data_IF_846621517488
#
_entry.id   IF_846621517488
#
_cell.length_a   1.000
_cell.length_b   1.000
_cell.length_c   1.000
_cell.angle_alpha   90.00
_cell.angle_beta   90.00
_cell.angle_gamma   90.00
#
_symmetry.space_group_name_H-M   'P 1'
#
loop_
_entity.id
_entity.type
_entity.pdbx_description
1 polymer ?
#
# COMPACT_ATOMS: atom_id res chain seq x y z
N UNK A 1 -16.25 12.02 7.24
CA UNK A 1 -15.33 10.87 7.10
C UNK A 1 -15.20 10.54 6.68
N UNK A 2 -14.12 10.30 5.33
CA UNK A 2 -13.62 10.01 3.91
C UNK A 2 -13.64 8.59 3.88
N UNK A 3 -14.42 7.84 3.21
CA UNK A 3 -14.23 5.91 2.28
C UNK A 3 -12.95 6.18 2.75
N UNK A 4 -12.09 6.36 1.65
CA UNK A 4 -10.68 6.31 1.73
C UNK A 4 -10.04 5.90 2.80
N UNK A 5 -10.04 6.89 4.44
CA UNK A 5 -9.74 6.96 5.36
C UNK A 5 -10.21 4.92 5.85
N UNK A 6 -11.06 4.98 6.18
CA UNK A 6 -11.60 3.64 6.39
C UNK A 6 -11.09 3.02 5.65
N UNK A 7 -11.47 2.54 4.36
CA UNK A 7 -10.70 1.36 3.45
C UNK A 7 -9.17 1.30 3.26
N UNK A 8 -8.67 2.17 3.79
CA UNK A 8 -7.10 2.46 3.89
C UNK A 8 -6.93 1.37 5.46
N UNK A 9 -7.59 2.06 6.48
CA UNK A 9 -7.08 1.22 7.78
C UNK A 9 -7.97 0.03 7.74
N UNK A 10 -9.20 -0.76 7.14
CA UNK A 10 -9.47 -2.28 7.43
C UNK A 10 -8.52 -2.58 6.83
N UNK A 11 -7.84 -2.24 4.98
CA UNK A 11 -6.71 -2.91 4.53
C UNK A 11 -5.22 -3.26 5.19
N UNK A 12 -4.97 -1.76 5.78
CA UNK A 12 -3.87 -2.53 6.46
C UNK A 12 -3.83 -3.44 8.18
N UNK A 13 -4.86 -2.99 8.46
CA UNK A 13 -5.46 -3.98 9.61
C UNK A 13 -5.25 -5.47 9.21
N UNK A 14 -5.84 -6.00 7.74
CA UNK A 14 -5.86 -7.09 7.45
C UNK A 14 -4.22 -7.47 6.93
N UNK A 15 -3.51 -6.57 6.24
CA UNK A 15 -2.51 -7.36 6.31
C UNK A 15 -1.21 -7.69 7.29
N UNK A 16 -1.52 -6.80 8.41
CA UNK A 16 -0.98 -6.55 9.54
C UNK A 16 -1.29 -8.35 10.27
N UNK A 17 -2.36 -8.52 9.99
CA UNK A 17 -2.79 -9.81 10.75
C UNK A 17 -2.29 -10.81 10.44
N UNK A 18 -1.60 -10.82 9.14
CA UNK A 18 -0.86 -11.73 8.35
C UNK A 18 0.03 -12.05 8.97
N UNK A 19 1.08 -11.15 9.88
CA UNK A 19 2.73 -11.07 10.32
C UNK A 19 2.06 -11.97 11.96
N UNK A 20 3.13 -12.97 12.19
CA UNK A 20 3.22 -13.91 13.71
C UNK A 20 3.67 -12.02 14.64
N UNK A 21 4.01 -11.39 14.19
CA UNK A 21 5.00 -10.15 15.21
C UNK A 21 4.06 -8.87 14.15
N UNK A 22 3.97 -8.16 14.93
CA UNK A 22 3.80 -6.34 14.24
C UNK A 22 5.14 -6.29 13.69
N UNK A 23 5.04 -5.74 12.41
CA UNK A 23 5.75 -5.50 12.02
C UNK A 23 6.64 -3.85 12.05
N UNK A 24 7.68 -4.01 12.15
CA UNK A 24 8.56 -2.42 12.32
C UNK A 24 9.81 -2.48 11.07
N UNK A 25 10.09 -1.04 10.79
CA UNK A 25 11.25 -0.65 10.36
C UNK A 25 10.84 -0.76 8.98
N UNK A 26 11.58 -1.48 8.07
CA UNK A 26 11.56 -1.01 6.44
C UNK A 26 10.30 -1.82 6.30
N UNK A 27 9.73 -3.05 6.64
CA UNK A 27 8.94 -4.07 6.50
C UNK A 27 7.78 -3.21 6.83
N UNK A 28 7.19 -2.33 7.66
CA UNK A 28 6.57 -1.44 8.41
C UNK A 28 5.91 -0.46 7.16
N UNK A 29 6.95 0.06 6.67
CA UNK A 29 6.86 0.98 5.91
C UNK A 29 6.40 0.64 4.29
N UNK A 30 7.20 -0.85 3.49
CA UNK A 30 6.41 -1.31 3.01
C UNK A 30 5.24 -1.78 2.83
N UNK A 31 4.86 -2.22 3.95
CA UNK A 31 3.48 -2.88 4.07
C UNK A 31 2.14 -1.46 4.03
N UNK A 32 2.99 -0.19 4.74
CA UNK A 32 2.00 0.84 4.37
C UNK A 32 1.72 1.55 3.03
N UNK A 33 2.69 0.92 2.26
CA UNK A 33 2.64 1.48 0.76
C UNK A 33 1.95 0.89 -0.32
N UNK A 34 1.93 -0.88 0.05
CA UNK A 34 1.56 -1.21 -0.03
C UNK A 34 -0.60 -1.44 0.15
N UNK A 35 -0.93 -0.79 1.64
CA UNK A 35 -1.97 -0.26 2.04
C UNK A 35 -2.63 0.48 1.35
N UNK A 36 -1.57 1.82 1.08
CA UNK A 36 -2.07 2.48 0.37
C UNK A 36 -2.23 2.44 -1.33
N UNK A 37 -1.68 1.56 -1.88
CA UNK A 37 -1.50 0.83 -3.21
C UNK A 37 -3.17 0.38 -3.77
N UNK A 38 -3.18 -0.59 -2.56
CA UNK A 38 -4.55 -1.57 -2.95
C UNK A 38 -5.67 -0.65 -2.44
N UNK A 39 -5.83 0.14 -1.53
CA UNK A 39 -7.01 1.15 -1.11
C UNK A 39 -7.26 2.44 -2.62
N UNK A 40 -6.42 2.37 -3.06
CA UNK A 40 -6.31 3.73 -4.39
C UNK A 40 -6.51 2.42 -5.23
N UNK A 41 -6.38 1.50 -5.72
CA UNK A 41 -6.65 0.76 -7.03
C UNK A 41 -8.14 0.45 -6.32
N UNK A 42 -8.64 -0.09 -5.70
CA UNK A 42 -10.61 -0.72 -4.99
C UNK A 42 -10.69 1.32 -5.45
N UNK A 43 -10.43 2.23 -4.87
CA UNK A 43 -11.19 3.43 -4.95
C UNK A 43 -11.34 4.24 -6.12
N UNK A 44 -10.14 3.95 -7.14
CA UNK A 44 -10.60 4.68 -8.05
C UNK A 44 -11.06 3.77 -9.43
N UNK A 45 -10.86 2.63 -9.15
CA UNK A 45 -11.06 1.11 -10.16
C UNK A 45 -10.09 1.21 -10.92
N UNK A 46 -8.79 1.82 -10.76
CA UNK A 46 -8.01 2.03 -11.86
C UNK A 46 -6.47 1.14 -11.49
N UNK A 47 -5.39 1.01 -12.05
CA UNK A 47 -4.13 0.71 -11.96
C UNK A 47 -3.52 1.89 -12.41
N UNK A 48 -4.11 3.12 -13.34
CA UNK A 48 -3.17 4.26 -13.27
C UNK A 48 -2.51 5.35 -12.18
N UNK A 49 -1.17 5.05 -12.07
CA UNK A 49 -0.33 5.14 -10.65
C UNK A 49 -1.23 6.87 -10.44
N UNK A 50 -1.29 8.22 -11.00
CA UNK A 50 -1.81 9.20 -10.90
C UNK A 50 -3.10 9.06 -10.47
N UNK A 51 -4.22 8.18 -10.85
CA UNK A 51 -5.23 8.07 -10.38
C UNK A 51 -5.88 7.21 -9.23
N UNK A 52 -4.79 6.06 -8.91
CA UNK A 52 -4.52 5.22 -7.77
C UNK A 52 -4.00 6.68 -6.62
N UNK A 53 -3.71 7.09 -6.69
CA UNK A 53 -2.50 8.55 -5.66
C UNK A 53 -3.89 8.91 -5.17
N UNK A 54 -4.78 10.09 -6.55
CA UNK A 54 -5.93 10.67 -6.23
C UNK A 54 -6.65 9.99 -4.75
N UNK A 55 -6.76 8.86 -4.31
CA UNK A 55 -8.16 8.12 -3.81
C UNK A 55 -7.04 7.77 -2.77
N UNK A 56 -5.62 7.74 -2.40
CA UNK A 56 -5.36 7.64 -0.96
C UNK A 56 -5.05 8.67 -0.12
N UNK A 57 -5.91 7.92 1.15
CA UNK A 57 -6.00 8.72 2.62
C UNK A 57 -4.04 9.95 2.86
N UNK A 58 -3.17 10.07 2.19
CA UNK A 58 -2.62 10.51 2.17
C UNK A 58 -2.50 11.83 2.19
N UNK A 59 -1.42 13.10 3.22
CA UNK A 59 -1.53 14.67 2.83
C UNK A 59 -0.22 15.26 2.07
N UNK A 60 0.46 14.20 1.65
CA UNK A 60 1.35 14.38 0.95
C UNK A 60 0.63 15.04 -0.90
N UNK A 61 1.49 15.98 -1.47
CA UNK A 61 1.62 16.28 -2.68
C UNK A 61 1.06 14.86 -3.83
N UNK A 62 0.09 15.19 -4.80
CA UNK A 62 0.16 14.14 -5.65
C UNK A 62 1.02 13.56 -5.95
N UNK A 63 1.60 14.38 -6.84
CA UNK A 63 3.46 13.86 -7.59
C UNK A 63 4.24 13.22 -6.51
N UNK A 64 4.29 13.34 -5.50
CA UNK A 64 4.95 12.84 -4.54
C UNK A 64 4.68 11.42 -3.84
N UNK A 65 3.33 11.38 -3.64
CA UNK A 65 2.85 10.07 -4.17
C UNK A 65 2.91 9.28 -4.77
N UNK A 66 2.63 9.73 -6.57
CA UNK A 66 2.71 8.88 -8.13
C UNK A 66 4.43 8.69 -8.01
N UNK A 67 5.40 9.30 -7.55
CA UNK A 67 6.69 9.20 -7.24
C UNK A 67 7.46 8.20 -6.23
N UNK A 68 6.33 8.05 -5.19
CA UNK A 68 6.55 6.70 -4.69
C UNK A 68 6.07 5.64 -5.02
N UNK A 69 4.95 5.45 -5.43
CA UNK A 69 4.23 4.41 -6.12
C UNK A 69 5.02 3.56 -7.24
N UNK A 70 5.37 4.60 -8.03
CA UNK A 70 6.36 4.21 -9.36
C UNK A 70 7.91 3.92 -8.75
N UNK A 71 8.56 4.61 -7.27
CA UNK A 71 9.68 3.82 -6.71
C UNK A 71 9.04 2.75 -6.27
N UNK A 72 8.28 2.41 -5.51
CA UNK A 72 7.96 1.10 -4.81
C UNK A 72 7.84 -0.57 -6.10
N UNK A 73 6.71 -0.01 -6.83
CA UNK A 73 6.47 -1.26 -8.29
C UNK A 73 7.53 -1.19 -8.85
N UNK A 74 8.65 -0.57 -8.81
CA UNK A 74 9.87 -0.74 -10.09
C UNK A 74 10.78 -0.80 -8.68
N UNK A 75 10.96 -1.56 -7.75
CA UNK A 75 11.69 -2.19 -6.99
C UNK A 75 11.62 -3.28 -6.83
N UNK A 76 13.48 -3.68 -7.54
CA UNK A 76 13.20 -5.22 -7.75
C UNK A 76 13.40 -5.65 -6.24
N UNK A 77 14.14 -5.24 -5.24
CA UNK A 77 14.10 -5.85 -4.16
C UNK A 77 12.72 -6.06 -3.16
N UNK A 78 11.71 -5.69 -3.58
CA UNK A 78 10.83 -5.86 -3.09
C UNK A 78 9.76 -7.21 -3.77
N UNK A 79 11.14 -8.58 -3.79
CA UNK A 79 10.32 -9.10 -4.15
C UNK A 79 9.53 -9.94 -4.49
N UNK A 80 8.50 -10.89 -5.05
CA UNK A 80 7.21 -11.76 -4.57
C UNK A 80 7.34 -12.45 -2.71
N UNK A 81 8.82 -12.66 -3.23
CA UNK A 81 8.83 -13.92 -1.89
C UNK A 81 9.24 -12.79 -0.56
N UNK A 82 9.52 -11.65 -0.35
CA UNK A 82 9.70 -10.98 0.65
C UNK A 82 8.44 -10.49 1.15
N UNK A 83 7.23 -10.19 0.20
CA UNK A 83 6.24 -9.36 0.80
C UNK A 83 5.18 -10.59 0.60
N UNK A 84 5.15 -11.94 -0.25
CA UNK A 84 4.02 -12.84 -0.54
C UNK A 84 4.36 -14.16 0.46
N UNK A 85 5.57 -14.31 1.26
CA UNK A 85 5.79 -15.90 2.19
C UNK A 85 4.97 -15.94 2.86
N UNK A 86 3.97 -15.12 3.46
CA UNK A 86 2.82 -15.21 4.40
C UNK A 86 1.41 -15.68 4.16
N UNK A 87 1.73 -15.49 2.33
CA UNK A 87 0.13 -15.72 2.28
C UNK A 87 0.56 -17.15 1.16
N UNK A 88 1.45 -18.25 0.82
CA UNK A 88 1.24 -19.22 0.34
C UNK A 88 1.55 -20.41 1.43
N UNK A 89 0.18 -20.66 1.60
CA UNK A 89 -0.23 -21.81 2.33
C UNK A 89 -0.22 -23.20 1.29
#
# INVERSE_FOLDING_TARGET
MSDNLRRYRAIRQSIKQLYPKEPTGNLARHLSTLADLISGIVGSKSTHLPQVASKVPDAAKLDSRVKRFTRWVSNNNIDAETCFLPYVR
#
